data_IF_917496068614
#
_entry.id   IF_917496068614
#
_cell.length_a   1.000
_cell.length_b   1.000
_cell.length_c   1.000
_cell.angle_alpha   90.00
_cell.angle_beta   90.00
_cell.angle_gamma   90.00
#
_symmetry.space_group_name_H-M   'P 1'
#
loop_
_entity.id
_entity.type
_entity.pdbx_description
1 polymer ?
#
# COMPACT_ATOMS: atom_id res chain seq x y z
N UNK A 1 -11.58 3.05 -85.28
CA UNK A 1 -10.27 3.32 -84.30
C UNK A 1 -10.90 3.08 -82.85
N UNK A 2 -10.08 2.06 -82.40
CA UNK A 2 -11.10 1.88 -81.24
C UNK A 2 -9.53 2.77 -79.96
N UNK A 3 -10.65 3.72 -79.40
CA UNK A 3 -9.58 4.01 -78.14
C UNK A 3 -10.59 3.37 -76.87
N UNK A 4 -10.86 1.67 -76.75
CA UNK A 4 -11.23 1.35 -75.94
C UNK A 4 -10.89 1.20 -74.52
N UNK A 5 -11.14 1.36 -73.52
CA UNK A 5 -10.74 0.81 -72.19
C UNK A 5 -9.52 0.52 -71.42
N UNK A 6 -8.35 0.67 -72.07
CA UNK A 6 -7.35 0.75 -70.90
C UNK A 6 -6.72 1.51 -70.46
N UNK A 7 -6.84 2.69 -71.12
CA UNK A 7 -6.40 3.91 -69.66
C UNK A 7 -7.56 4.38 -68.75
N UNK A 8 -8.64 3.75 -69.11
CA UNK A 8 -9.74 3.95 -68.05
C UNK A 8 -9.89 2.80 -66.64
N UNK A 9 -9.43 1.28 -67.08
CA UNK A 9 -8.82 0.27 -66.38
C UNK A 9 -8.03 0.39 -65.74
N UNK A 10 -6.46 0.87 -66.33
CA UNK A 10 -5.65 1.36 -65.38
C UNK A 10 -5.61 2.46 -64.76
N UNK A 11 -6.80 2.87 -64.31
CA UNK A 11 -7.36 4.26 -63.16
C UNK A 11 -7.78 3.59 -62.31
N UNK A 12 -8.40 2.79 -61.89
CA UNK A 12 -8.39 2.14 -60.11
C UNK A 12 -7.10 2.65 -60.08
N UNK A 13 -6.43 4.08 -59.75
CA UNK A 13 -5.68 4.78 -59.60
C UNK A 13 -4.28 4.49 -58.88
N UNK A 14 -3.33 4.62 -59.16
CA UNK A 14 -2.42 3.61 -58.84
C UNK A 14 -2.04 4.14 -57.52
N UNK A 15 -2.72 5.25 -57.45
CA UNK A 15 -2.92 5.92 -55.84
C UNK A 15 -3.72 5.47 -54.91
N UNK A 16 -4.80 4.98 -55.42
CA UNK A 16 -5.74 3.95 -55.00
C UNK A 16 -5.05 2.80 -54.34
N UNK A 17 -4.36 2.00 -54.88
CA UNK A 17 -3.73 0.55 -54.68
C UNK A 17 -2.28 0.93 -54.12
N UNK A 18 -1.87 1.71 -54.34
CA UNK A 18 -0.60 2.60 -53.10
C UNK A 18 -1.33 2.77 -51.73
N UNK A 19 -2.46 3.29 -51.84
CA UNK A 19 -3.11 4.07 -50.15
C UNK A 19 -3.47 2.43 -49.49
N UNK A 20 -4.41 1.64 -50.69
CA UNK A 20 -4.92 0.30 -50.00
C UNK A 20 -3.57 -0.47 -49.67
N UNK A 21 -2.08 -0.65 -50.18
CA UNK A 21 -1.53 -1.31 -49.52
C UNK A 21 -0.39 -0.90 -48.56
N UNK A 22 -0.31 0.63 -48.64
CA UNK A 22 0.07 1.46 -47.06
C UNK A 22 -0.95 1.42 -46.24
N UNK A 23 -2.32 1.02 -45.94
CA UNK A 23 -3.19 0.78 -45.19
C UNK A 23 -2.66 -0.62 -44.48
N UNK A 24 -2.87 -1.64 -45.78
CA UNK A 24 -2.40 -3.01 -44.95
C UNK A 24 -1.44 -3.26 -44.55
N UNK A 25 -0.28 -2.94 -45.38
CA UNK A 25 1.27 -2.16 -44.13
C UNK A 25 1.42 -1.98 -43.16
N UNK A 26 0.55 -0.50 -42.79
CA UNK A 26 0.20 -0.02 -41.32
C UNK A 26 -0.24 -1.06 -40.65
N UNK A 27 -1.59 -1.98 -40.95
CA UNK A 27 -2.42 -2.88 -40.56
C UNK A 27 -1.70 -3.92 -39.51
N UNK A 28 -0.56 -4.65 -40.85
CA UNK A 28 -0.01 -5.61 -40.36
C UNK A 28 1.55 -5.27 -39.61
N UNK A 29 1.70 -4.00 -39.88
CA UNK A 29 2.68 -3.48 -38.59
C UNK A 29 2.21 -3.42 -37.33
N UNK A 30 1.45 -2.69 -37.05
CA UNK A 30 0.81 -2.84 -35.99
C UNK A 30 0.36 -4.25 -35.32
N UNK A 31 -0.19 -5.18 -36.33
CA UNK A 31 -0.34 -6.65 -35.61
C UNK A 31 0.25 -7.35 -35.23
N UNK A 32 2.08 -7.04 -36.31
CA UNK A 32 2.97 -7.66 -35.42
C UNK A 32 3.51 -6.76 -34.71
N UNK A 33 3.35 -5.81 -34.31
CA UNK A 33 4.12 -5.37 -32.97
C UNK A 33 3.48 -5.36 -31.79
N UNK A 34 1.57 -5.84 -31.89
CA UNK A 34 0.92 -6.02 -31.30
C UNK A 34 1.52 -7.46 -30.46
N UNK A 35 1.68 -8.38 -31.61
CA UNK A 35 1.88 -10.05 -31.49
C UNK A 35 3.27 -9.94 -30.59
N UNK A 36 4.48 -9.07 -30.96
CA UNK A 36 5.42 -9.25 -29.88
C UNK A 36 5.73 -8.88 -28.89
N UNK A 37 4.86 -7.71 -28.78
CA UNK A 37 4.39 -7.14 -27.15
C UNK A 37 3.63 -8.18 -26.41
N UNK A 38 2.77 -8.78 -26.68
CA UNK A 38 2.36 -9.95 -26.88
C UNK A 38 3.17 -11.27 -26.34
N UNK A 39 4.24 -11.44 -26.73
CA UNK A 39 4.79 -12.42 -26.62
C UNK A 39 5.96 -12.03 -25.62
N UNK A 40 6.33 -10.66 -25.87
CA UNK A 40 7.32 -10.45 -24.89
C UNK A 40 6.78 -10.52 -23.28
N UNK A 41 5.79 -10.18 -23.54
CA UNK A 41 4.57 -10.29 -21.47
C UNK A 41 4.94 -11.46 -21.68
N UNK A 42 4.72 -12.53 -22.48
CA UNK A 42 4.91 -13.65 -22.06
C UNK A 42 6.43 -14.37 -21.58
N UNK A 43 7.41 -14.60 -22.27
CA UNK A 43 8.99 -14.46 -21.98
C UNK A 43 9.55 -13.73 -21.71
N UNK A 44 9.14 -12.37 -21.13
CA UNK A 44 10.46 -11.35 -20.47
C UNK A 44 9.21 -10.27 -19.39
N UNK A 45 8.44 -11.25 -18.39
CA UNK A 45 7.11 -10.71 -17.85
C UNK A 45 7.59 -9.48 -16.63
N UNK A 46 8.61 -9.91 -15.89
CA UNK A 46 9.04 -8.50 -15.07
C UNK A 46 9.84 -7.44 -16.04
N UNK A 47 10.40 -7.44 -16.98
CA UNK A 47 10.67 -6.35 -17.79
C UNK A 47 9.43 -5.49 -18.87
N UNK A 48 8.60 -6.63 -19.20
CA UNK A 48 7.44 -5.97 -19.75
C UNK A 48 6.14 -5.18 -18.60
N UNK A 49 6.63 -5.57 -17.01
CA UNK A 49 6.29 -4.94 -15.85
C UNK A 49 6.78 -3.83 -15.81
N UNK A 50 8.11 -3.61 -16.16
CA UNK A 50 8.67 -2.42 -15.77
C UNK A 50 8.67 -1.16 -16.83
N UNK A 51 8.31 -1.93 -18.28
CA UNK A 51 8.14 -1.22 -19.39
C UNK A 51 6.66 -0.26 -19.33
N UNK A 52 5.79 -1.32 -19.25
CA UNK A 52 4.37 -0.58 -18.36
C UNK A 52 4.22 0.08 -17.69
N UNK A 53 4.69 -0.02 -16.26
CA UNK A 53 5.36 1.36 -14.95
C UNK A 53 5.28 2.59 -15.78
N UNK A 54 6.79 2.01 -16.35
CA UNK A 54 7.20 4.01 -17.14
C UNK A 54 6.36 4.32 -18.46
N UNK A 55 5.48 3.67 -18.89
CA UNK A 55 4.47 4.38 -20.02
C UNK A 55 3.13 5.06 -18.94
N UNK A 56 3.28 4.29 -17.58
CA UNK A 56 1.69 5.03 -16.58
C UNK A 56 0.63 3.59 -16.59
N UNK A 57 0.72 2.34 -17.63
CA UNK A 57 -0.10 1.34 -17.57
C UNK A 57 -0.28 0.76 -16.60
N UNK A 58 -0.45 1.12 -15.26
CA UNK A 58 -0.13 0.14 -13.96
C UNK A 58 -1.41 -0.84 -14.42
N UNK A 59 -2.40 -0.99 -14.91
CA UNK A 59 -2.73 -1.99 -14.45
C UNK A 59 -1.94 -3.22 -16.15
N UNK A 60 -1.37 -2.60 -16.72
CA UNK A 60 -0.32 -3.89 -17.71
C UNK A 60 0.65 -4.33 -16.65
N UNK A 61 1.03 -3.13 -15.88
CA UNK A 61 2.45 -3.38 -15.10
C UNK A 61 1.89 -4.50 -13.91
N UNK A 62 0.67 -4.12 -13.72
CA UNK A 62 0.22 -5.21 -12.51
C UNK A 62 0.17 -6.75 -13.22
N UNK A 63 -0.37 -6.73 -14.08
CA UNK A 63 -0.44 -8.68 -14.65
C UNK A 63 0.72 -9.57 -15.07
N UNK A 64 1.64 -8.69 -15.52
CA UNK A 64 3.12 -8.87 -15.92
C UNK A 64 3.56 -9.18 -14.60
N UNK A 65 3.80 -8.09 -13.53
CA UNK A 65 4.39 -8.30 -12.42
C UNK A 65 3.56 -9.71 -11.76
N UNK A 66 2.28 -9.26 -11.50
CA UNK A 66 2.36 -10.96 -10.69
C UNK A 66 1.80 -12.10 -11.50
N UNK A 67 2.66 -12.31 -13.09
CA UNK A 67 2.88 -13.34 -13.94
C UNK A 67 4.23 -13.52 -13.68
N UNK A 68 5.01 -12.46 -13.60
CA UNK A 68 6.49 -12.83 -13.17
C UNK A 68 6.89 -13.50 -11.85
N UNK A 69 6.10 -12.68 -10.61
CA UNK A 69 6.44 -13.28 -9.57
C UNK A 69 5.99 -14.88 -9.31
N UNK A 70 4.87 -15.57 -9.88
CA UNK A 70 4.56 -17.26 -10.18
C UNK A 70 5.88 -17.58 -11.04
N UNK A 71 6.38 -17.36 -11.68
CA UNK A 71 7.13 -17.99 -12.49
C UNK A 71 9.08 -17.63 -12.05
N UNK A 72 9.45 -16.83 -12.08
CA UNK A 72 10.58 -16.63 -11.40
C UNK A 72 11.07 -16.87 -9.99
N UNK A 73 11.95 -17.43 -9.75
CA UNK A 73 12.77 -17.64 -8.48
C UNK A 73 14.01 -15.99 -8.23
N UNK A 74 14.07 -16.49 -6.93
CA UNK A 74 15.14 -15.21 -6.33
C UNK A 74 14.78 -13.81 -6.47
N UNK A 75 15.27 -12.68 -6.98
CA UNK A 75 15.74 -11.57 -6.81
C UNK A 75 15.14 -11.07 -7.99
N UNK A 76 14.40 -11.98 -8.86
CA UNK A 76 13.23 -11.74 -9.96
C UNK A 76 11.99 -11.75 -9.74
N UNK A 77 11.82 -12.86 -8.65
CA UNK A 77 10.13 -12.87 -7.82
C UNK A 77 10.12 -11.58 -6.80
N UNK A 78 10.95 -11.16 -6.31
CA UNK A 78 10.99 -10.34 -5.01
C UNK A 78 10.87 -8.93 -5.38
N UNK A 79 11.26 -8.56 -6.93
CA UNK A 79 10.92 -7.57 -6.92
C UNK A 79 9.65 -7.38 -7.82
N UNK A 80 9.86 -8.60 -8.67
CA UNK A 80 8.01 -8.74 -9.46
C UNK A 80 7.20 -8.68 -8.20
N UNK A 81 7.28 -8.88 -6.82
CA UNK A 81 6.26 -9.36 -6.20
C UNK A 81 5.80 -7.66 -5.40
N UNK A 82 7.11 -6.86 -5.56
CA UNK A 82 7.24 -5.30 -4.85
C UNK A 82 6.42 -4.74 -5.92
N UNK A 83 6.26 -4.75 -6.93
CA UNK A 83 5.53 -4.43 -8.72
C UNK A 83 4.04 -4.53 -8.39
N UNK A 84 3.61 -5.78 -7.77
CA UNK A 84 2.20 -6.31 -8.40
C UNK A 84 1.46 -5.68 -6.73
N UNK A 85 2.18 -5.77 -5.25
CA UNK A 85 1.85 -5.58 -4.88
C UNK A 85 1.04 -3.67 -4.84
N UNK A 86 2.45 -3.05 -5.19
CA UNK A 86 2.37 -1.37 -5.29
C UNK A 86 1.10 -1.20 -6.44
N UNK A 87 1.55 -1.51 -7.59
CA UNK A 87 0.36 -1.86 -8.28
C UNK A 87 -0.95 -2.37 -8.24
N UNK A 88 -1.57 -3.48 -7.64
CA UNK A 88 -2.73 -3.40 -6.97
C UNK A 88 -3.47 -2.41 -5.89
N UNK A 89 -2.47 -2.31 -5.13
CA UNK A 89 -2.54 -0.95 -4.31
C UNK A 89 -3.26 0.38 -4.78
N UNK A 90 -2.93 1.03 -6.03
CA UNK A 90 -2.60 1.77 -6.69
C UNK A 90 -4.10 1.62 -7.44
N UNK A 91 -4.07 0.39 -7.93
CA UNK A 91 -5.58 -0.16 -8.74
C UNK A 91 -6.67 -0.15 -8.02
N UNK A 92 -6.41 -0.69 -6.96
CA UNK A 92 -7.42 -0.51 -5.54
C UNK A 92 -7.63 1.08 -5.28
N UNK A 93 -7.37 1.66 -5.59
CA UNK A 93 -7.26 3.38 -5.35
C UNK A 93 -8.05 4.31 -6.28
N UNK A 94 -7.97 3.40 -7.34
CA UNK A 94 -8.87 3.85 -8.85
C UNK A 94 -10.13 3.01 -8.68
N UNK A 95 -10.58 1.90 -8.67
CA UNK A 95 -11.72 0.75 -8.89
C UNK A 95 -11.11 0.21 -7.66
N UNK A 96 -12.06 0.40 -6.42
CA UNK A 96 -11.79 -0.68 -5.08
C UNK A 96 -12.50 -1.94 -5.07
N UNK A 97 -13.38 -1.98 -5.84
CA UNK A 97 -14.63 -3.39 -6.00
C UNK A 97 -14.10 -4.14 -7.14
N UNK A 98 -12.59 -4.03 -7.77
CA UNK A 98 -12.23 -4.95 -9.03
C UNK A 98 -10.98 -5.27 -7.98
N UNK A 99 -9.93 -4.58 -7.63
CA UNK A 99 -8.88 -4.85 -6.79
C UNK A 99 -8.70 -5.62 -5.46
N UNK A 100 -9.51 -5.21 -4.33
CA UNK A 100 -9.90 -5.23 -3.04
C UNK A 100 -8.84 -7.02 -3.12
N UNK A 101 -9.78 -7.81 -3.78
CA UNK A 101 -8.91 -9.34 -3.51
C UNK A 101 -7.80 -9.26 -3.96
N UNK A 102 -7.36 -8.70 -5.03
CA UNK A 102 -5.95 -8.79 -5.53
C UNK A 102 -5.24 -8.05 -4.54
N UNK A 103 -5.13 -6.87 -4.07
CA UNK A 103 -4.04 -6.38 -3.06
C UNK A 103 -4.10 -7.54 -1.95
N UNK A 104 -5.61 -7.85 -1.56
CA UNK A 104 -4.80 -9.07 0.01
C UNK A 104 -4.53 -10.17 -0.74
N UNK A 105 -4.48 -10.71 -1.84
CA UNK A 105 -3.41 -12.21 -2.06
C UNK A 105 -2.50 -11.62 -2.48
N UNK A 106 -1.48 -10.44 -3.01
CA UNK A 106 -0.54 -9.90 -3.36
C UNK A 106 0.10 -9.60 -2.03
N UNK A 107 -0.55 -8.59 -1.03
CA UNK A 107 0.23 -8.45 -0.07
C UNK A 107 0.40 -9.14 0.89
N UNK A 108 -0.46 -10.40 1.47
CA UNK A 108 -0.11 -11.85 1.71
C UNK A 108 0.75 -12.58 1.36
N UNK A 109 0.89 -12.68 -0.34
CA UNK A 109 1.72 -13.50 -0.98
C UNK A 109 3.55 -12.65 -0.51
N UNK A 110 3.22 -11.31 -0.21
CA UNK A 110 4.42 -10.60 -0.02
C UNK A 110 5.26 -10.93 1.24
N UNK A 111 4.26 -10.76 2.15
CA UNK A 111 4.54 -11.19 3.64
C UNK A 111 5.04 -12.68 3.70
N UNK A 112 4.61 -13.48 3.31
CA UNK A 112 5.44 -14.72 3.16
C UNK A 112 6.53 -14.91 2.37
N UNK A 113 6.76 -13.93 1.83
CA UNK A 113 8.23 -14.20 0.89
C UNK A 113 9.75 -13.85 1.73
N UNK A 114 10.27 -13.85 1.93
CA UNK A 114 11.48 -13.71 3.12
C UNK A 114 12.30 -12.85 2.17
N UNK A 115 12.62 -12.59 1.28
CA UNK A 115 13.18 -12.34 0.24
C UNK A 115 12.49 -10.19 0.59
N UNK A 116 10.84 -10.79 0.33
CA UNK A 116 10.39 -9.22 0.48
C UNK A 116 9.92 -8.74 1.59
N UNK A 117 9.97 -9.45 2.51
CA UNK A 117 10.17 -8.69 4.03
C UNK A 117 11.34 -8.32 4.13
N UNK A 118 12.28 -9.15 3.75
CA UNK A 118 13.94 -8.24 4.17
C UNK A 118 14.39 -6.78 3.30
N UNK A 119 13.17 -6.84 2.31
CA UNK A 119 13.61 -5.18 1.42
C UNK A 119 13.05 -4.88 2.24
N UNK A 120 11.95 -4.64 3.17
CA UNK A 120 10.87 -3.64 3.81
C UNK A 120 11.86 -2.27 4.23
N UNK A 121 13.33 -2.68 5.02
CA UNK A 121 13.79 -1.51 5.97
C UNK A 121 14.71 -0.66 4.35
N UNK A 122 15.01 -1.26 3.22
CA UNK A 122 16.10 -0.50 2.47
C UNK A 122 14.83 0.07 1.58
N UNK A 123 13.45 0.08 1.34
CA UNK A 123 12.33 0.73 0.57
C UNK A 123 11.85 1.89 1.66
N UNK A 124 12.16 1.75 3.01
CA UNK A 124 11.80 2.45 4.06
C UNK A 124 13.30 3.66 4.27
N UNK A 125 14.28 3.17 4.28
CA UNK A 125 15.28 4.41 3.91
C UNK A 125 15.38 5.06 2.76
N UNK A 126 14.69 3.93 1.30
CA UNK A 126 14.91 4.50 -0.03
C UNK A 126 13.76 5.93 0.19
N UNK A 127 12.52 5.41 0.73
CA UNK A 127 11.15 6.48 1.11
C UNK A 127 11.68 7.82 2.03
N UNK A 128 12.28 7.32 2.77
CA UNK A 128 12.91 8.76 3.59
C UNK A 128 13.48 9.62 3.35
N UNK A 129 14.79 8.81 2.53
CA UNK A 129 16.04 10.01 1.65
C UNK A 129 14.98 10.59 0.96
N UNK A 130 14.17 9.89 -0.28
CA UNK A 130 13.71 10.85 -1.39
C UNK A 130 12.46 11.55 -1.24
N UNK A 131 11.59 11.54 0.50
CA UNK A 131 10.80 12.17 0.30
C UNK A 131 11.30 13.71 0.88
N UNK A 132 10.65 14.94 0.76
CA UNK A 132 10.72 15.78 0.29
C UNK A 132 10.78 15.88 2.24
N UNK A 133 11.60 16.72 3.09
CA UNK A 133 11.43 16.85 4.25
C UNK A 133 10.54 17.25 5.03
N UNK A 134 8.76 18.10 4.54
CA UNK A 134 7.93 18.13 5.25
C UNK A 134 6.67 17.15 4.77
N UNK A 135 7.37 16.34 4.29
CA UNK A 135 6.52 14.87 3.94
C UNK A 135 7.05 13.65 4.74
N UNK A 136 7.85 13.31 5.16
CA UNK A 136 8.72 12.85 6.13
C UNK A 136 7.64 12.45 7.58
N UNK A 137 7.21 13.52 8.46
CA UNK A 137 6.27 13.62 9.39
C UNK A 137 5.04 12.47 8.57
N UNK A 138 5.05 12.12 7.50
CA UNK A 138 3.57 11.21 7.38
C UNK A 138 3.70 9.88 6.60
N UNK A 139 5.32 9.43 6.85
CA UNK A 139 5.90 8.22 6.32
C UNK A 139 5.59 6.90 7.73
N UNK A 140 5.24 5.96 6.72
CA UNK A 140 5.03 4.80 7.88
C UNK A 140 5.99 3.62 7.27
N UNK A 141 6.25 2.51 8.24
CA UNK A 141 6.95 1.67 7.55
C UNK A 141 6.20 0.81 6.63
N UNK A 142 7.08 0.32 5.37
CA UNK A 142 6.06 -0.33 4.33
C UNK A 142 5.44 -1.11 4.46
N UNK A 143 5.94 -1.96 5.75
CA UNK A 143 4.47 -3.30 6.40
C UNK A 143 3.64 -2.27 6.76
N UNK A 144 3.70 -1.42 7.83
CA UNK A 144 2.37 -0.85 8.27
C UNK A 144 1.65 -0.03 7.15
N UNK A 145 2.63 0.34 5.78
CA UNK A 145 1.75 0.29 4.32
C UNK A 145 0.96 -0.64 4.08
N UNK A 146 1.68 -1.68 3.99
CA UNK A 146 1.09 -3.21 2.84
C UNK A 146 -0.15 -3.53 4.22
N UNK A 147 0.36 -3.44 5.48
CA UNK A 147 -0.81 -4.29 6.32
C UNK A 147 -2.02 -3.19 6.35
N UNK A 148 -1.75 -1.80 6.16
CA UNK A 148 -3.11 -1.36 6.47
C UNK A 148 -3.80 -1.53 5.09
N UNK A 149 -3.07 -1.26 3.83
CA UNK A 149 -4.01 -1.33 2.50
C UNK A 149 -4.55 -2.76 2.40
N UNK A 150 -4.04 -3.59 2.98
CA UNK A 150 -4.73 -4.96 3.01
C UNK A 150 -5.67 -4.93 3.93
N UNK A 151 -5.80 -4.47 5.29
CA UNK A 151 -7.04 -4.47 6.06
C UNK A 151 -8.21 -3.08 4.88
N UNK A 152 -7.96 -2.30 4.32
CA UNK A 152 -8.74 -1.56 3.76
C UNK A 152 -9.38 -2.99 2.69
N UNK A 153 -8.70 -3.15 2.29
CA UNK A 153 -9.31 -4.09 1.04
C UNK A 153 -9.98 -5.17 1.52
N UNK A 154 -9.63 -5.59 2.52
CA UNK A 154 -10.69 -7.08 3.38
C UNK A 154 -11.69 -6.23 3.69
N UNK A 155 -11.48 -4.97 4.49
CA UNK A 155 -12.81 -4.13 4.93
C UNK A 155 -13.84 -3.72 3.54
N UNK A 156 -13.47 -3.25 2.71
CA UNK A 156 -14.07 -3.39 1.16
C UNK A 156 -14.82 -4.53 0.37
N UNK A 157 -14.04 -6.02 1.05
CA UNK A 157 -14.90 -6.88 0.68
C UNK A 157 -15.22 -8.02 1.51
N UNK A 158 -15.93 -6.86 2.38
CA UNK A 158 -16.77 -7.33 3.94
C UNK A 158 -16.26 -8.19 5.46
N UNK A 159 -14.97 -8.54 4.71
CA UNK A 159 -14.49 -9.54 5.43
C UNK A 159 -14.62 -8.51 7.33
N UNK A 160 -14.28 -9.46 8.01
CA UNK A 160 -14.62 -9.23 9.40
C UNK A 160 -13.02 -9.03 10.13
N UNK A 161 -11.81 -8.72 10.01
CA UNK A 161 -10.36 -8.52 10.04
C UNK A 161 -9.88 -7.74 9.36
N UNK A 162 -9.10 -7.65 10.55
CA UNK A 162 -7.74 -6.69 9.92
C UNK A 162 -6.43 -7.15 9.78
N UNK A 163 -5.36 -6.67 8.87
CA UNK A 163 -4.01 -7.80 8.08
C UNK A 163 -2.99 -7.22 9.59
N UNK A 164 -2.69 -8.69 9.94
CA UNK A 164 -1.03 -8.86 10.06
C UNK A 164 -0.21 -9.30 9.30
N UNK A 165 0.57 -8.50 8.65
CA UNK A 165 1.72 -9.43 8.16
C UNK A 165 0.98 -10.13 6.98
N UNK A 166 -0.23 -9.92 6.40
CA UNK A 166 -0.38 -11.01 5.57
C UNK A 166 -1.06 -12.12 6.53
N UNK A 167 -1.18 -11.62 7.52
CA UNK A 167 -2.58 -12.93 8.24
C UNK A 167 -3.49 -12.04 8.48
N UNK A 168 -4.73 -12.66 8.57
CA UNK A 168 -5.66 -11.90 8.83
C UNK A 168 -5.94 -12.38 10.88
N UNK A 169 -6.39 -10.97 11.30
CA UNK A 169 -6.77 -11.48 13.06
C UNK A 169 -8.44 -10.39 12.94
N UNK A 170 -9.41 -11.34 13.09
CA UNK A 170 -10.75 -11.41 13.79
C UNK A 170 -10.86 -9.76 14.25
N UNK A 171 -11.79 -8.95 14.32
CA UNK A 171 -11.88 -8.15 14.71
C UNK A 171 -12.33 -8.45 16.52
N UNK A 172 -12.46 -9.38 16.90
CA UNK A 172 -12.94 -9.93 18.46
C UNK A 172 -11.95 -10.09 18.85
N UNK A 173 -10.64 -10.43 18.14
CA UNK A 173 -8.99 -10.87 18.83
C UNK A 173 -8.30 -9.55 18.48
N UNK A 174 -8.50 -8.71 17.99
CA UNK A 174 -7.69 -7.44 18.02
C UNK A 174 -6.88 -6.75 19.35
N UNK A 175 -8.16 -6.92 19.75
CA UNK A 175 -7.30 -6.05 21.33
C UNK A 175 -6.24 -7.34 21.96
N UNK A 176 -6.74 -8.94 21.49
CA UNK A 176 -5.40 -9.59 22.47
C UNK A 176 -4.29 -9.51 21.51
N UNK A 177 -4.56 -9.65 20.30
CA UNK A 177 -3.76 -9.77 19.58
C UNK A 177 -2.53 -8.53 19.31
N UNK A 178 -2.86 -7.32 19.99
CA UNK A 178 -2.15 -6.02 20.02
C UNK A 178 -1.22 -6.10 21.49
N UNK A 179 -2.02 -6.20 22.83
CA UNK A 179 -1.63 -7.19 23.78
C UNK A 179 -0.48 -8.21 23.68
N UNK A 180 -0.41 -8.90 23.35
CA UNK A 180 0.11 -10.04 22.57
C UNK A 180 1.40 -9.76 22.17
N UNK A 181 1.80 -8.63 21.33
CA UNK A 181 2.48 -8.20 20.37
C UNK A 181 3.01 -7.32 21.26
N UNK A 182 2.76 -6.70 22.29
CA UNK A 182 3.33 -5.55 22.95
C UNK A 182 3.76 -6.03 24.42
N UNK A 183 3.63 -7.50 24.80
CA UNK A 183 4.30 -7.99 25.75
C UNK A 183 5.08 -8.80 25.80
N UNK A 184 5.79 -8.97 24.40
CA UNK A 184 7.43 -9.48 23.72
C UNK A 184 8.42 -8.48 23.22
N UNK A 185 9.68 -8.09 23.43
CA UNK A 185 10.24 -7.36 23.10
C UNK A 185 10.72 -7.65 21.63
N UNK A 186 10.72 -9.15 21.35
CA UNK A 186 10.85 -9.50 19.79
C UNK A 186 9.70 -9.10 18.87
N UNK A 187 8.39 -9.09 19.69
CA UNK A 187 7.05 -8.80 18.88
C UNK A 187 6.89 -7.24 18.91
N UNK A 188 7.69 -7.00 19.86
CA UNK A 188 6.70 -5.08 19.93
C UNK A 188 6.34 -4.54 18.65
N UNK A 189 7.43 -4.48 17.52
CA UNK A 189 7.62 -3.62 16.50
C UNK A 189 5.99 -4.58 15.53
N UNK A 190 5.82 -5.19 15.88
CA UNK A 190 4.33 -5.84 15.58
C UNK A 190 3.31 -5.71 15.85
N UNK A 191 3.11 -4.82 17.10
CA UNK A 191 2.10 -4.31 17.55
C UNK A 191 1.55 -2.96 16.73
N UNK A 192 2.64 -2.12 16.57
CA UNK A 192 2.28 -0.92 15.31
C UNK A 192 1.43 -0.99 14.44
N UNK A 193 1.64 -2.16 13.56
CA UNK A 193 0.81 -2.01 12.36
C UNK A 193 -0.55 -2.66 12.38
N UNK A 194 -0.79 -3.89 13.39
CA UNK A 194 -1.93 -3.93 14.30
C UNK A 194 -2.84 -2.10 14.45
N UNK A 195 -2.22 -1.71 14.87
CA UNK A 195 -2.73 -0.46 15.59
C UNK A 195 -3.21 0.52 14.46
N UNK A 196 -2.36 0.54 13.94
CA UNK A 196 -2.50 1.33 12.19
C UNK A 196 -3.49 0.70 11.42
N UNK A 197 -3.83 -0.74 11.49
CA UNK A 197 -4.92 -1.66 11.00
C UNK A 197 -6.48 -1.44 11.36
N UNK A 198 -6.43 -1.36 12.91
CA UNK A 198 -7.32 -0.28 13.69
C UNK A 198 -7.87 1.12 12.96
N UNK A 199 -7.20 2.13 12.89
CA UNK A 199 -7.02 3.15 12.79
C UNK A 199 -7.96 3.09 11.39
N UNK A 200 -7.37 2.29 10.23
CA UNK A 200 -7.86 2.31 8.88
C UNK A 200 -9.23 1.74 8.90
N UNK A 201 -9.86 0.95 9.93
CA UNK A 201 -11.11 0.19 9.52
C UNK A 201 -12.26 1.52 10.68
N UNK A 202 -11.25 2.35 11.72
CA UNK A 202 -11.91 3.31 12.06
C UNK A 202 -12.08 4.12 10.83
N UNK A 203 -11.29 4.81 10.45
CA UNK A 203 -11.11 6.06 8.56
C UNK A 203 -12.28 5.37 7.77
N UNK A 204 -12.71 4.34 7.57
CA UNK A 204 -13.11 3.62 7.20
C UNK A 204 -14.52 3.10 7.33
N UNK A 205 -15.39 3.30 8.72
CA UNK A 205 -15.90 3.37 9.36
C UNK A 205 -16.84 4.78 9.44
N UNK A 206 -15.82 5.74 9.43
CA UNK A 206 -16.12 7.05 9.52
C UNK A 206 -16.86 7.36 8.17
N UNK A 207 -16.13 7.07 7.09
CA UNK A 207 -16.18 7.35 5.17
C UNK A 207 -17.80 6.72 5.71
N UNK A 208 -18.05 5.12 5.78
CA UNK A 208 -19.31 4.30 5.59
C UNK A 208 -20.15 4.99 6.22
N UNK A 209 -20.13 5.50 7.50
CA UNK A 209 -21.07 6.28 8.68
C UNK A 209 -21.76 5.15 9.19
N UNK A 210 -20.67 4.46 9.85
CA UNK A 210 -21.19 2.84 10.20
C UNK A 210 -20.82 2.61 11.68
N UNK A 211 -21.04 1.98 12.70
CA UNK A 211 -20.27 1.64 14.22
C UNK A 211 -18.80 1.08 13.69
N UNK A 212 -17.71 1.20 14.77
CA UNK A 212 -16.54 -0.11 14.91
C UNK A 212 -17.16 -1.44 14.97
N UNK A 213 -16.44 -2.23 14.23
CA UNK A 213 -16.79 -3.52 14.62
C UNK A 213 -15.87 -4.32 15.31
N UNK A 214 -15.04 -3.52 16.38
CA UNK A 214 -14.40 -4.11 17.68
C UNK A 214 -14.74 -3.54 18.80
N UNK A 215 -14.70 -3.90 20.14
CA UNK A 215 -14.29 -3.32 21.06
C UNK A 215 -13.53 -2.27 21.14
N UNK A 216 -13.56 -0.88 21.42
CA UNK A 216 -13.02 -0.01 21.04
C UNK A 216 -12.62 0.32 22.50
N UNK A 217 -12.89 0.10 23.48
CA UNK A 217 -12.32 0.11 24.78
C UNK A 217 -11.12 -0.60 25.05
N UNK A 218 -11.74 -1.93 24.69
CA UNK A 218 -10.17 -2.68 24.55
C UNK A 218 -8.91 -2.60 23.89
N UNK A 219 -9.49 -2.12 22.60
CA UNK A 219 -8.45 -1.81 21.74
C UNK A 219 -7.63 -0.77 22.27
N UNK A 220 -8.21 0.48 22.42
CA UNK A 220 -7.51 1.79 22.97
C UNK A 220 -6.69 1.28 24.29
N UNK A 221 -7.36 0.13 25.21
CA UNK A 221 -6.56 -0.07 26.73
C UNK A 221 -5.35 -0.49 25.83
N UNK A 222 -5.01 -2.07 25.17
CA UNK A 222 -3.90 -2.81 24.83
C UNK A 222 -3.22 -1.41 23.70
N UNK A 223 -3.46 -1.02 23.25
CA UNK A 223 -2.77 0.17 22.08
C UNK A 223 -2.00 1.24 23.18
N UNK A 224 -2.73 1.68 24.21
CA UNK A 224 -2.26 2.34 25.03
C UNK A 224 -0.95 2.07 25.85
N UNK A 225 -1.25 0.86 26.58
CA UNK A 225 -0.09 -0.40 27.05
C UNK A 225 1.02 -0.52 26.36
N UNK A 226 1.26 -0.76 24.92
CA UNK A 226 1.92 -0.17 23.65
C UNK A 226 2.70 1.47 23.79
N UNK A 227 1.37 2.17 23.95
CA UNK A 227 2.17 3.48 23.35
C UNK A 227 3.09 3.59 24.54
N UNK A 228 2.94 3.44 26.15
CA UNK A 228 3.46 3.73 27.17
C UNK A 228 4.87 3.02 27.26
N UNK A 229 4.89 1.82 26.63
CA UNK A 229 6.34 0.98 26.48
C UNK A 229 7.30 1.69 25.37
N UNK A 230 6.31 2.42 24.34
CA UNK A 230 7.18 2.84 23.54
C UNK A 230 7.84 4.31 23.98
N UNK A 231 7.14 5.03 24.43
CA UNK A 231 7.62 6.25 24.92
C UNK A 231 8.45 6.04 26.21
N UNK A 232 8.15 4.94 26.89
CA UNK A 232 9.46 4.41 27.66
C UNK A 232 10.92 4.67 27.68
N UNK A 233 11.15 3.53 25.97
CA UNK A 233 12.40 3.62 25.63
C UNK A 233 12.71 4.21 24.27
N UNK A 234 12.04 5.86 24.07
CA UNK A 234 12.35 6.65 23.48
C UNK A 234 13.01 8.10 23.70
N UNK A 235 13.99 8.23 23.20
CA UNK A 235 15.03 9.14 23.51
C UNK A 235 14.50 10.47 22.53
N UNK A 236 13.43 11.55 23.01
CA UNK A 236 13.09 12.32 22.65
C UNK A 236 14.05 13.54 22.27
N UNK A 237 15.32 13.35 22.36
CA UNK A 237 16.22 14.54 22.26
C UNK A 237 16.86 14.01 20.60
N UNK A 238 16.78 12.64 20.56
CA UNK A 238 17.56 12.39 19.57
C UNK A 238 16.76 11.00 19.18
N UNK A 239 15.24 11.14 18.33
CA UNK A 239 14.33 10.06 18.42
C UNK A 239 14.93 9.16 17.05
N UNK A 240 14.58 8.17 17.05
CA UNK A 240 15.08 7.26 15.81
C UNK A 240 13.60 7.24 14.92
N UNK A 241 14.00 6.77 13.88
CA UNK A 241 12.42 6.74 12.88
C UNK A 241 11.87 5.49 13.20
N UNK A 242 12.23 4.02 14.01
CA UNK A 242 11.60 3.45 14.41
C UNK A 242 10.68 3.83 15.77
N UNK A 243 11.41 4.67 16.82
CA UNK A 243 10.22 5.32 17.77
C UNK A 243 9.42 6.43 17.14
N UNK A 244 9.56 6.98 16.19
CA UNK A 244 8.39 7.96 14.81
C UNK A 244 7.16 7.33 14.55
N UNK A 245 7.38 5.63 13.69
CA UNK A 245 6.89 5.10 13.33
C UNK A 245 5.67 4.34 14.72
N UNK A 246 6.31 3.91 15.75
CA UNK A 246 5.98 3.31 17.06
C UNK A 246 4.65 4.23 17.75
N UNK A 247 5.49 5.86 17.76
CA UNK A 247 4.38 6.92 17.95
C UNK A 247 3.23 7.18 17.30
N UNK A 248 3.68 6.82 16.24
CA UNK A 248 3.03 7.49 14.81
C UNK A 248 1.44 6.61 14.57
N UNK A 249 2.12 5.56 15.02
CA UNK A 249 0.52 4.43 15.48
C UNK A 249 -0.35 4.67 15.65
N UNK A 250 -0.49 4.52 17.27
CA UNK A 250 -1.07 5.26 18.10
C UNK A 250 -1.95 6.91 17.89
N UNK A 251 -1.06 7.50 17.68
CA UNK A 251 -1.56 8.98 17.21
C UNK A 251 -2.38 9.06 16.36
N UNK A 252 -2.28 7.86 15.39
CA UNK A 252 -3.58 8.05 14.22
C UNK A 252 -4.29 7.18 14.47
N UNK A 253 -4.14 6.08 15.17
CA UNK A 253 -5.71 5.50 15.60
C UNK A 253 -6.24 6.75 16.78
N UNK A 254 -5.60 6.86 18.08
CA UNK A 254 -6.19 8.11 19.04
C UNK A 254 -7.15 9.37 17.80
N UNK A 255 -6.41 9.14 17.20
CA UNK A 255 -7.02 11.00 16.24
C UNK A 255 -8.45 9.76 15.12
N UNK A 256 -8.09 8.83 14.77
CA UNK A 256 -9.16 8.92 14.27
C UNK A 256 -10.58 8.18 15.31
N UNK A 257 -10.09 7.68 16.68
CA UNK A 257 -11.67 6.96 17.26
C UNK A 257 -12.26 8.58 17.61
N UNK A 258 -11.18 9.49 18.19
CA UNK A 258 -12.18 10.64 18.63
C UNK A 258 -12.34 11.85 17.74
N UNK A 259 -12.12 11.53 16.00
CA UNK A 259 -12.72 12.53 15.62
C UNK A 259 -14.04 11.47 14.96
N UNK A 260 -13.91 10.32 14.57
CA UNK A 260 -15.13 9.47 14.37
C UNK A 260 -16.18 9.43 15.63
N UNK A 261 -15.84 10.09 16.77
CA UNK A 261 -16.74 9.73 17.93
C UNK A 261 -16.98 8.79 18.63
N UNK A 262 -16.38 8.03 18.04
CA UNK A 262 -16.19 6.25 18.51
C UNK A 262 -16.32 6.16 20.37
N UNK A 263 -15.04 7.13 20.99
CA UNK A 263 -14.82 7.36 21.97
C UNK A 263 -15.80 8.07 23.10
N UNK A 264 -16.69 7.54 24.14
CA UNK A 264 -17.16 8.60 25.00
C UNK A 264 -16.26 9.83 25.52
N UNK A 265 -17.07 10.69 25.78
CA UNK A 265 -16.53 12.06 26.16
C UNK A 265 -15.58 12.29 26.88
N UNK A 266 -15.60 11.60 28.00
CA UNK A 266 -15.31 11.40 29.63
C UNK A 266 -13.79 10.69 29.14
N UNK A 267 -13.86 9.92 27.93
CA UNK A 267 -12.41 8.90 27.71
C UNK A 267 -11.40 9.70 26.67
N UNK A 268 -12.19 10.51 26.17
CA UNK A 268 -11.19 11.20 25.08
C UNK A 268 -9.89 11.77 25.78
N UNK A 269 -10.28 12.63 26.65
CA UNK A 269 -8.52 13.20 27.46
C UNK A 269 -7.63 11.94 28.30
N UNK A 270 -8.42 10.71 28.38
CA UNK A 270 -7.31 9.64 28.75
C UNK A 270 -6.32 8.85 27.17
N UNK A 271 -7.35 9.45 25.82
CA UNK A 271 -6.46 8.40 24.68
C UNK A 271 -5.51 9.93 24.31
N UNK A 272 -5.64 11.06 24.48
CA UNK A 272 -5.30 12.19 24.37
C UNK A 272 -4.18 12.14 24.80
N UNK A 273 -4.03 12.65 26.36
CA UNK A 273 -2.73 13.02 27.09
C UNK A 273 -2.26 12.01 27.22
N UNK A 274 -0.84 12.12 27.21
CA UNK A 274 0.58 11.24 27.50
C UNK A 274 1.24 11.89 28.21
N UNK A 275 2.33 11.67 29.33
CA UNK A 275 3.41 11.58 29.88
C UNK A 275 4.46 11.18 29.12
N UNK A 276 5.23 11.87 29.21
CA UNK A 276 6.81 11.59 28.76
C UNK A 276 7.93 12.02 29.90
N UNK A 277 8.48 11.18 30.73
CA UNK A 277 9.29 11.83 31.64
C UNK A 277 8.52 12.26 32.69
N UNK A 278 8.38 13.50 33.08
CA UNK A 278 7.61 14.37 34.15
C UNK A 278 6.88 15.37 33.35
N UNK A 279 6.99 15.63 32.33
CA UNK A 279 5.85 16.09 31.51
C UNK A 279 4.50 15.99 30.73
N UNK A 280 3.30 16.21 31.45
CA UNK A 280 2.25 15.68 30.74
C UNK A 280 1.94 16.54 29.21
N UNK A 281 1.32 16.23 28.18
CA UNK A 281 1.39 16.79 26.86
C UNK A 281 0.35 15.83 25.98
N UNK A 282 0.16 16.35 25.00
CA UNK A 282 -0.74 15.49 24.05
C UNK A 282 0.00 14.18 23.06
N UNK A 283 -0.42 13.22 22.93
CA UNK A 283 -0.17 12.79 21.84
C UNK A 283 0.16 13.43 20.34
N UNK A 284 -0.68 14.47 20.04
CA UNK A 284 -0.51 15.11 18.67
C UNK A 284 1.16 16.06 18.99
N UNK A 285 1.35 16.49 20.05
CA UNK A 285 1.85 17.51 20.83
C UNK A 285 3.81 16.58 20.69
N UNK A 286 3.15 15.29 21.11
CA UNK A 286 4.55 14.81 21.68
C UNK A 286 4.96 14.43 20.08
N UNK A 287 4.39 13.77 19.04
CA UNK A 287 4.50 13.38 17.65
C UNK A 287 5.10 14.03 16.67
N UNK A 288 4.38 15.58 16.65
CA UNK A 288 4.96 16.79 15.50
C UNK A 288 5.42 17.30 16.40
N UNK A 289 5.52 18.20 17.83
CA UNK A 289 6.31 19.17 18.18
C UNK A 289 7.78 18.82 18.57
N UNK A 290 7.52 17.72 19.22
CA UNK A 290 8.90 16.97 19.80
C UNK A 290 9.56 16.07 18.79
N UNK A 291 8.75 14.59 18.66
CA UNK A 291 9.56 13.48 18.12
C UNK A 291 10.35 14.26 16.80
N UNK A 292 8.73 14.59 16.10
CA UNK A 292 9.19 14.47 14.42
C UNK A 292 10.57 15.77 14.86
N UNK A 293 10.07 17.26 14.92
CA UNK A 293 10.71 17.87 15.03
C UNK A 293 12.27 17.99 15.71
N UNK A 294 12.38 17.20 16.25
CA UNK A 294 13.85 16.63 16.47
C UNK A 294 14.92 15.44 15.62
N UNK A 295 14.22 14.41 14.79
CA UNK A 295 14.55 13.87 13.79
C UNK A 295 14.74 14.33 12.75
N UNK A 296 13.94 15.78 12.29
CA UNK A 296 14.31 16.76 11.14
C UNK A 296 15.32 17.24 11.14
N UNK A 297 15.63 17.91 12.20
CA UNK A 297 17.29 18.81 12.73
C UNK A 297 18.30 18.05 11.86
#
# INVERSE_FOLDING_TARGET
MALTDENQIAKESESSVIARTAIATLFWIVVSLALLLTAARAVFPLAAANVYLNFGNTARAYDCAASAARLHGGESRVNARIIAVNSSISLMGENPGEYAEAVISETEAFFADTGCVDRIPLIDEYNIKNADKTMRPNLYSYADYISGENTRARFISGEQSVSYYGKPVAYSDLAAAIATCAESEQNYYYAAPLISSAAVVAEECIKANKPLPFDEAAVTAAAREYLNKAIGGTDVTNPTLKSLYEVKAYQKYARRIISGGFAANERKAAIENVTVGEAETTIDELYYKILLKNYCK
#
